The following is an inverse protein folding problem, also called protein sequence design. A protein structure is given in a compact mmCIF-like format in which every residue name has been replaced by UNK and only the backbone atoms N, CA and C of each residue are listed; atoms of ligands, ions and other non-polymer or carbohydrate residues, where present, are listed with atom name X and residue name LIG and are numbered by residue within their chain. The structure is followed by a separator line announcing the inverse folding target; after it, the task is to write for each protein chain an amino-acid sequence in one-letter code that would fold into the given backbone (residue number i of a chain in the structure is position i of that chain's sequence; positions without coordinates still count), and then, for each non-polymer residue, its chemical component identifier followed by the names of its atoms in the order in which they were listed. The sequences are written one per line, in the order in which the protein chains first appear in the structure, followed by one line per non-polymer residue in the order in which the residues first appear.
data_IF_354330010587
#
_entry.id   IF_354330010587
#
_cell.length_a   1.000
_cell.length_b   1.000
_cell.length_c   1.000
_cell.angle_alpha   90.00
_cell.angle_beta   90.00
_cell.angle_gamma   90.00
#
_symmetry.space_group_name_H-M   'P 1'
#
loop_
_entity.id
_entity.type
_entity.pdbx_description
1 polymer ?
#
# COMPACT_ATOMS: atom_id res chain seq x y z
N UNK A 1 6.58 48.94 13.98
CA UNK A 1 5.26 48.38 13.76
C UNK A 1 5.78 47.30 12.33
N UNK A 2 6.93 46.77 12.21
CA UNK A 2 7.13 45.86 11.23
C UNK A 2 7.91 44.84 11.21
N UNK A 3 8.07 44.42 12.49
CA UNK A 3 8.50 42.88 12.59
C UNK A 3 7.49 41.95 12.83
N UNK A 4 6.64 42.66 12.90
CA UNK A 4 5.06 41.93 12.99
C UNK A 4 4.48 41.01 11.68
N UNK A 5 4.75 42.12 10.76
CA UNK A 5 4.94 41.70 9.48
C UNK A 5 5.59 40.85 8.51
N UNK A 6 6.84 40.96 8.83
CA UNK A 6 7.80 39.82 8.27
C UNK A 6 7.69 38.63 9.13
N UNK A 7 7.53 38.36 10.22
CA UNK A 7 6.99 37.42 10.28
C UNK A 7 6.05 36.42 9.83
N UNK A 8 5.16 37.16 9.77
CA UNK A 8 3.55 36.49 8.82
C UNK A 8 4.18 36.13 7.73
N UNK A 9 5.25 37.06 6.73
CA UNK A 9 5.64 36.46 5.24
C UNK A 9 6.32 34.88 5.78
N UNK A 10 7.19 35.11 6.27
CA UNK A 10 7.92 34.06 6.61
C UNK A 10 7.08 32.55 7.32
N UNK A 11 6.26 32.79 7.69
CA UNK A 11 5.25 31.39 8.23
C UNK A 11 4.11 31.28 7.30
N UNK A 12 3.83 32.10 6.71
CA UNK A 12 3.13 31.91 4.98
C UNK A 12 4.28 31.23 4.05
N UNK A 13 5.30 31.60 4.04
CA UNK A 13 6.13 30.90 2.81
C UNK A 13 6.50 29.42 3.38
N UNK A 14 6.77 29.70 4.52
CA UNK A 14 7.17 28.17 5.33
C UNK A 14 5.71 26.83 4.98
N UNK A 15 4.31 27.54 5.13
CA UNK A 15 3.35 26.94 4.84
C UNK A 15 3.33 26.61 3.20
N UNK A 16 3.57 27.52 2.50
CA UNK A 16 3.81 27.00 0.96
C UNK A 16 4.72 26.30 0.36
N UNK A 17 5.80 26.01 1.49
CA UNK A 17 6.54 24.80 0.71
C UNK A 17 6.48 23.44 1.06
N UNK A 18 5.54 23.15 1.82
CA UNK A 18 4.69 21.85 2.01
C UNK A 18 4.12 21.19 1.43
N UNK A 19 3.28 21.88 0.34
CA UNK A 19 2.60 21.31 -0.88
C UNK A 19 3.23 21.27 -1.75
N UNK A 20 4.55 20.41 -1.67
CA UNK A 20 5.03 19.33 -2.81
C UNK A 20 3.68 18.65 -3.52
N UNK A 21 2.88 18.85 -4.38
CA UNK A 21 2.31 18.24 -5.37
C UNK A 21 2.95 17.20 -6.03
N UNK A 22 2.95 16.09 -5.09
CA UNK A 22 2.91 14.99 -5.51
C UNK A 22 2.01 14.23 -6.26
N UNK A 23 1.94 14.73 -7.66
CA UNK A 23 1.14 13.99 -8.51
C UNK A 23 0.85 12.78 -8.85
N UNK A 24 1.55 11.82 -8.21
CA UNK A 24 2.23 10.36 -8.03
C UNK A 24 2.62 9.78 -7.09
N UNK A 25 1.68 9.20 -6.58
CA UNK A 25 2.17 8.55 -4.99
C UNK A 25 2.97 7.06 -5.56
N UNK A 26 3.80 6.61 -4.65
CA UNK A 26 4.97 5.42 -5.39
C UNK A 26 4.75 4.78 -3.57
N UNK A 27 4.62 2.82 -3.83
CA UNK A 27 4.91 2.56 -2.52
C UNK A 27 6.27 2.27 -1.76
N UNK A 28 7.09 2.89 -2.54
CA UNK A 28 8.37 3.51 -2.05
C UNK A 28 8.38 4.48 -1.36
N UNK A 29 7.44 4.91 -1.65
CA UNK A 29 7.22 6.86 -0.56
C UNK A 29 7.24 6.66 0.69
N UNK A 30 6.75 4.95 1.33
CA UNK A 30 6.30 4.69 2.80
C UNK A 30 7.56 4.39 3.87
N UNK A 31 8.59 4.44 2.68
CA UNK A 31 10.18 3.93 3.62
C UNK A 31 10.69 5.33 4.34
N UNK A 32 10.93 4.69 5.51
CA UNK A 32 11.45 5.87 6.90
C UNK A 32 10.04 6.16 7.59
N UNK A 33 8.97 6.38 6.81
CA UNK A 33 7.87 7.32 7.40
C UNK A 33 8.08 6.80 8.62
N UNK A 34 7.21 7.67 9.61
CA UNK A 34 7.08 7.74 11.36
C UNK A 34 5.85 8.16 11.73
N UNK A 35 5.14 7.25 12.83
CA UNK A 35 3.65 7.59 13.34
C UNK A 35 3.89 7.28 14.28
N UNK A 36 2.92 7.97 15.62
CA UNK A 36 2.46 7.55 16.66
C UNK A 36 1.16 7.18 16.97
N UNK A 37 0.21 6.13 17.40
CA UNK A 37 -0.58 5.81 18.02
C UNK A 37 -0.60 5.37 19.14
N UNK A 38 -1.22 5.79 19.65
CA UNK A 38 -2.18 5.45 21.20
C UNK A 38 -3.05 4.65 21.07
N UNK A 39 -2.66 3.17 22.11
CA UNK A 39 -4.03 2.42 21.38
C UNK A 39 -4.90 2.53 22.24
N UNK A 40 -5.30 3.52 23.00
CA UNK A 40 -6.42 3.78 23.76
C UNK A 40 -7.52 4.69 23.29
N UNK A 41 -6.70 5.66 22.78
CA UNK A 41 -7.59 6.75 22.32
C UNK A 41 -7.58 6.19 20.67
N UNK A 42 -7.38 5.50 20.04
CA UNK A 42 -6.66 4.88 18.84
C UNK A 42 -8.42 3.98 18.46
N UNK A 43 -9.41 4.13 18.27
CA UNK A 43 -11.05 3.53 18.13
C UNK A 43 -10.78 2.57 16.69
N UNK A 44 -10.45 3.17 15.73
CA UNK A 44 -10.55 2.41 14.91
C UNK A 44 -9.25 1.85 14.20
N UNK A 45 -9.26 0.46 13.42
CA UNK A 45 -8.09 -0.33 13.18
C UNK A 45 -7.38 1.00 11.59
N UNK A 46 -8.31 1.58 10.94
CA UNK A 46 -7.99 2.55 9.61
C UNK A 46 -7.35 3.51 10.69
N UNK A 47 -5.90 3.71 10.39
CA UNK A 47 -5.12 5.24 10.64
C UNK A 47 -4.70 5.58 9.39
N UNK A 48 -5.00 6.97 9.28
CA UNK A 48 -4.58 7.66 7.87
C UNK A 48 -3.49 8.36 8.46
N UNK A 49 -2.32 7.88 7.14
CA UNK A 49 -1.04 8.32 7.91
C UNK A 49 -0.27 9.49 6.60
N UNK A 50 -1.09 9.10 5.28
CA UNK A 50 -0.69 10.30 4.62
C UNK A 50 -2.21 10.51 3.65
N UNK A 51 -1.54 11.99 3.78
CA UNK A 51 -3.58 12.53 3.06
C UNK A 51 -3.24 13.95 2.45
N UNK A 52 -3.61 13.55 0.99
CA UNK A 52 -3.78 14.92 -0.09
C UNK A 52 -4.28 14.53 -0.91
N UNK A 53 -4.71 15.47 -1.79
CA UNK A 53 -5.73 16.05 -2.77
C UNK A 53 -6.16 14.54 -3.59
N UNK A 54 -4.76 14.27 -3.77
CA UNK A 54 -5.12 12.36 -5.01
C UNK A 54 -5.15 11.46 -4.08
N UNK A 55 -4.68 11.41 -3.61
CA UNK A 55 -4.11 10.47 -2.35
C UNK A 55 -4.77 9.71 -0.92
N UNK A 56 -4.81 9.19 -0.57
CA UNK A 56 -4.73 8.54 1.45
C UNK A 56 -4.11 7.30 1.50
N UNK A 57 -2.88 7.25 2.60
CA UNK A 57 -2.28 6.26 2.86
C UNK A 57 -2.92 5.52 3.97
N UNK A 58 -3.39 4.48 4.19
CA UNK A 58 -4.23 4.16 5.46
C UNK A 58 -2.87 2.79 6.06
N UNK A 59 -2.78 2.59 7.52
CA UNK A 59 -2.27 1.73 7.98
C UNK A 59 -3.38 0.90 9.03
N UNK A 60 -2.97 -0.54 8.91
CA UNK A 60 -4.10 -0.80 9.18
C UNK A 60 -3.50 -1.37 10.77
N UNK A 61 -3.99 -1.40 11.92
CA UNK A 61 -3.78 -1.59 12.93
C UNK A 61 -4.00 -3.08 13.54
N UNK A 62 -3.29 -3.54 13.80
CA UNK A 62 -3.53 -4.81 14.54
C UNK A 62 -3.49 -4.40 16.08
N UNK A 63 -4.06 -4.67 17.13
CA UNK A 63 -3.74 -4.15 18.16
C UNK A 63 -3.28 -5.52 18.65
N UNK A 64 -3.61 -6.49 18.60
CA UNK A 64 -2.98 -7.83 19.01
C UNK A 64 -0.92 -7.67 19.15
N UNK A 65 -0.62 -7.27 17.83
CA UNK A 65 0.76 -7.16 17.46
C UNK A 65 1.15 -6.43 18.72
N UNK A 66 0.40 -5.60 19.48
CA UNK A 66 0.92 -4.49 20.38
C UNK A 66 1.46 -5.30 21.87
N UNK A 67 1.19 -6.68 21.81
CA UNK A 67 0.96 -7.31 22.83
C UNK A 67 2.63 -7.90 22.94
N UNK A 68 3.77 -7.25 23.36
CA UNK A 68 4.92 -7.11 23.68
C UNK A 68 5.50 -7.27 24.41
N UNK A 69 6.71 -7.48 24.53
CA UNK A 69 7.58 -7.08 26.33
C UNK A 69 8.16 -5.53 25.27
N UNK A 70 7.92 -4.83 26.11
CA UNK A 70 7.60 -3.03 25.69
C UNK A 70 8.92 -2.51 25.63
N UNK A 71 9.90 -3.22 26.47
CA UNK A 71 11.28 -3.03 26.51
C UNK A 71 12.32 -2.93 25.19
N UNK A 72 11.42 -3.94 24.14
CA UNK A 72 12.39 -3.90 22.89
C UNK A 72 11.52 -3.72 22.28
N UNK A 73 12.36 -3.46 20.99
CA UNK A 73 11.77 -2.90 19.60
C UNK A 73 11.57 -4.28 18.79
N UNK A 74 9.61 -4.46 18.39
CA UNK A 74 9.20 -5.46 17.59
C UNK A 74 9.34 -5.00 16.50
N UNK A 75 9.88 -6.00 15.50
CA UNK A 75 9.68 -6.01 14.15
C UNK A 75 8.84 -7.17 13.41
N UNK A 76 7.95 -6.75 12.76
CA UNK A 76 7.10 -7.34 11.85
C UNK A 76 6.30 -6.43 10.67
N UNK A 77 5.40 -7.49 10.22
CA UNK A 77 4.99 -7.38 9.25
C UNK A 77 3.42 -6.05 9.22
N UNK A 78 3.33 -5.45 8.34
CA UNK A 78 1.67 -4.77 8.76
C UNK A 78 1.09 -4.37 7.17
N UNK A 79 -0.02 -4.56 7.10
CA UNK A 79 -0.92 -4.03 5.58
C UNK A 79 -1.38 -2.55 5.55
N UNK A 80 -0.58 -2.23 4.41
CA UNK A 80 -0.97 -0.94 4.11
C UNK A 80 -2.37 -0.70 3.28
N UNK A 81 -2.94 0.33 2.77
CA UNK A 81 -3.92 0.85 1.36
C UNK A 81 -3.60 1.93 1.22
N UNK A 82 -2.33 2.06 -0.09
CA UNK A 82 -2.22 2.73 -0.95
C UNK A 82 -3.46 3.38 -1.94
N UNK A 83 -4.50 4.42 -1.48
CA UNK A 83 -6.07 4.75 -1.99
C UNK A 83 -5.98 6.07 -3.25
N UNK A 84 -5.81 5.99 -4.63
CA UNK A 84 -6.03 6.63 -5.43
C UNK A 84 -7.76 7.05 -5.66
N UNK A 85 -7.97 8.30 -5.01
CA UNK A 85 -8.87 9.71 -5.04
C UNK A 85 -9.52 9.38 -6.53
N UNK A 86 -8.54 9.50 -7.56
CA UNK A 86 -8.96 9.86 -8.94
C UNK A 86 -9.75 8.05 -9.23
N UNK A 87 -9.11 6.84 -9.26
CA UNK A 87 -9.50 6.13 -9.04
C UNK A 87 -11.00 5.01 -8.64
N UNK A 88 -11.00 5.76 -7.11
CA UNK A 88 -12.02 5.44 -6.13
C UNK A 88 -11.68 3.51 -5.79
N UNK A 89 -10.31 4.03 -5.51
CA UNK A 89 -9.59 2.13 -5.57
C UNK A 89 -8.37 2.27 -4.74
N UNK A 90 -8.36 1.26 -3.96
CA UNK A 90 -7.17 1.02 -3.60
C UNK A 90 -5.80 -0.09 -3.52
N UNK A 91 -4.76 -0.21 -3.50
CA UNK A 91 -4.00 -1.07 -3.19
C UNK A 91 -3.65 -1.24 -1.94
N UNK A 92 -3.79 -2.51 -1.44
CA UNK A 92 -3.63 -3.41 -0.36
C UNK A 92 -2.51 -4.18 -0.38
N UNK A 93 -1.31 -3.54 0.66
CA UNK A 93 -0.18 -4.66 0.11
C UNK A 93 0.51 -4.48 1.46
N UNK A 94 1.54 -5.51 1.26
CA UNK A 94 2.46 -6.00 2.89
C UNK A 94 3.82 -4.97 2.77
N UNK A 95 4.10 -4.38 3.86
CA UNK A 95 4.78 -3.64 4.23
C UNK A 95 5.71 -3.94 5.47
N UNK A 96 6.85 -4.11 6.15
CA UNK A 96 7.45 -3.62 7.40
C UNK A 96 7.19 -2.58 8.10
N UNK A 97 7.35 -3.39 9.80
CA UNK A 97 7.36 -2.25 10.17
C UNK A 97 8.19 -2.52 11.62
N UNK A 98 8.82 -1.28 12.13
CA UNK A 98 9.15 -1.27 13.57
C UNK A 98 8.28 -0.60 14.43
N UNK A 99 8.43 -1.49 15.54
CA UNK A 99 7.12 -1.01 16.64
C UNK A 99 8.08 -0.52 17.94
N UNK A 100 7.93 0.19 18.50
CA UNK A 100 8.54 0.93 19.76
C UNK A 100 8.04 1.33 20.87
N UNK A 101 7.69 1.03 22.01
CA UNK A 101 6.62 1.25 22.73
C UNK A 101 7.23 2.25 23.52
N UNK A 102 6.87 3.79 23.75
CA UNK A 102 6.85 5.13 24.30
C UNK A 102 6.85 5.15 25.78
N UNK A 103 5.23 5.40 26.12
CA UNK A 103 4.69 5.61 27.47
C UNK A 103 3.26 5.51 27.20
N UNK A 104 2.50 5.20 28.96
CA UNK A 104 1.04 4.95 28.24
C UNK A 104 0.13 4.80 27.35
N UNK A 105 0.41 4.15 26.93
CA UNK A 105 0.06 3.36 25.73
C UNK A 105 0.04 3.88 24.49
N UNK A 106 0.99 4.85 24.21
CA UNK A 106 1.82 5.33 22.78
C UNK A 106 2.96 4.36 22.32
N UNK A 107 3.25 4.47 21.15
CA UNK A 107 3.84 3.57 20.07
C UNK A 107 4.26 4.49 19.06
N UNK A 108 5.57 4.53 18.94
CA UNK A 108 5.74 4.77 17.95
C UNK A 108 6.07 3.87 16.88
N UNK A 109 5.89 4.28 15.62
CA UNK A 109 6.23 2.94 14.29
C UNK A 109 6.99 3.72 13.19
N UNK A 110 7.64 2.95 13.03
CA UNK A 110 8.58 3.47 11.75
C UNK A 110 8.37 2.13 10.50
N UNK A 111 7.81 2.70 9.60
CA UNK A 111 7.50 1.81 8.35
C UNK A 111 9.02 1.66 7.31
N UNK A 112 8.72 0.04 6.99
CA UNK A 112 9.65 -0.03 5.79
C UNK A 112 9.44 -0.66 4.94
N UNK A 113 10.23 -0.14 3.53
CA UNK A 113 9.88 -1.00 2.31
C UNK A 113 10.11 -2.64 2.15
N UNK A 114 11.57 -2.62 3.59
CA UNK A 114 12.71 -4.18 2.97
C UNK A 114 12.80 -3.96 1.89
N UNK A 115 13.14 -3.19 0.87
CA UNK A 115 13.99 -3.53 -0.50
C UNK A 115 15.62 -3.15 -0.44
N UNK A 116 16.02 -4.71 -0.07
CA UNK A 116 17.17 -4.26 -0.23
C UNK A 116 17.65 -5.05 -2.16
N UNK A 117 16.43 -5.67 -2.50
CA UNK A 117 16.21 -6.43 -3.54
C UNK A 117 15.06 -6.44 -4.75
N UNK A 118 15.00 -7.35 -5.76
CA UNK A 118 13.97 -7.10 -6.80
C UNK A 118 13.09 -7.94 -6.64
N UNK A 119 13.02 -9.20 -5.09
CA UNK A 119 12.56 -10.28 -5.05
C UNK A 119 11.40 -10.43 -3.50
N UNK A 120 11.83 -9.21 -2.90
CA UNK A 120 11.44 -9.38 -1.23
C UNK A 120 9.57 -8.80 -1.55
N UNK A 121 9.28 -8.29 -2.25
CA UNK A 121 7.70 -7.99 -2.40
C UNK A 121 6.47 -9.18 -2.10
N UNK A 122 5.65 -9.67 -1.68
CA UNK A 122 4.67 -10.28 -1.65
C UNK A 122 4.00 -10.42 -2.91
N UNK A 123 4.30 -10.95 -3.62
CA UNK A 123 3.44 -11.05 -5.44
C UNK A 123 2.03 -10.65 -5.01
N UNK A 124 1.64 -11.83 -4.12
CA UNK A 124 -0.17 -11.57 -4.29
C UNK A 124 -0.25 -10.34 -3.48
N UNK A 125 -1.58 -9.32 -3.71
CA UNK A 125 -1.83 -8.20 -3.32
C UNK A 125 -3.11 -8.19 -3.79
N UNK A 126 -4.24 -7.14 -3.08
CA UNK A 126 -5.65 -6.83 -3.11
C UNK A 126 -6.03 -5.11 -4.12
N UNK A 127 -6.85 -5.46 -4.55
CA UNK A 127 -7.41 -3.64 -5.05
C UNK A 127 -8.77 -4.39 -4.19
N UNK A 128 -8.91 -2.61 -3.49
CA UNK A 128 -10.03 -2.43 -3.02
C UNK A 128 -10.99 -1.32 -3.00
N UNK A 129 -12.07 -1.23 -3.23
CA UNK A 129 -12.84 -0.15 -3.26
C UNK A 129 -13.00 0.84 -2.07
N UNK A 130 -13.60 1.71 -2.24
CA UNK A 130 -13.83 2.93 -1.16
C UNK A 130 -14.45 2.20 0.62
N UNK A 131 -14.99 1.33 0.48
CA UNK A 131 -15.82 0.64 1.37
C UNK A 131 -14.85 -0.34 1.99
N UNK A 132 -13.75 -0.59 1.26
CA UNK A 132 -12.38 -1.56 1.78
C UNK A 132 -13.03 -3.06 1.33
N UNK A 133 -13.83 -3.32 0.46
CA UNK A 133 -14.62 -4.55 0.06
C UNK A 133 -13.38 -4.95 -1.57
N UNK A 134 -12.73 -6.15 -1.44
CA UNK A 134 -12.17 -6.57 -2.40
C UNK A 134 -12.59 -6.63 -3.94
N UNK A 135 -12.33 -5.79 -4.29
CA UNK A 135 -12.55 -6.31 -5.92
C UNK A 135 -12.08 -6.94 -6.64
N UNK A 136 -10.60 -6.63 -6.88
CA UNK A 136 -9.71 -7.30 -8.00
C UNK A 136 -8.79 -8.11 -6.81
N UNK A 137 -7.71 -8.73 -7.22
CA UNK A 137 -6.41 -10.07 -6.98
C UNK A 137 -5.95 -9.40 -8.01
N UNK A 138 -4.29 -8.85 -7.25
CA UNK A 138 -3.41 -8.72 -8.54
C UNK A 138 -2.20 -9.45 -7.88
N UNK A 139 -1.03 -9.84 -8.85
CA UNK A 139 -0.19 -10.78 -9.06
C UNK A 139 0.73 -9.89 -9.43
N UNK A 140 1.79 -9.54 -8.97
CA UNK A 140 3.51 -8.92 -9.10
C UNK A 140 4.00 -10.09 -9.62
N UNK A 141 5.10 -10.42 -10.99
CA UNK A 141 5.73 -11.42 -11.27
C UNK A 141 7.44 -10.86 -11.47
N UNK A 142 8.20 -11.23 -11.41
CA UNK A 142 9.52 -11.29 -12.18
C UNK A 142 9.99 -12.40 -12.59
N UNK A 143 10.35 -12.47 -13.82
CA UNK A 143 11.13 -13.69 -14.19
C UNK A 143 11.98 -13.49 -15.05
N UNK A 144 12.46 -14.42 -15.48
CA UNK A 144 13.78 -14.38 -16.40
C UNK A 144 13.03 -14.59 -17.68
N UNK A 145 13.46 -13.95 -18.90
CA UNK A 145 13.09 -14.25 -20.34
C UNK A 145 13.32 -15.68 -20.85
N UNK A 146 12.16 -16.32 -21.44
CA UNK A 146 12.27 -17.42 -22.02
C UNK A 146 13.69 -18.27 -22.72
N UNK A 147 14.36 -17.33 -23.16
CA UNK A 147 15.56 -17.56 -23.81
C UNK A 147 17.33 -16.57 -23.77
N UNK A 148 16.78 -15.89 -22.43
CA UNK A 148 17.90 -15.07 -21.85
C UNK A 148 17.29 -15.23 -20.39
N UNK A 149 18.40 -16.08 -19.22
CA UNK A 149 18.32 -16.00 -18.11
C UNK A 149 19.10 -14.76 -17.72
N UNK A 150 19.68 -14.02 -18.45
CA UNK A 150 20.35 -12.35 -17.58
C UNK A 150 19.29 -11.19 -17.80
N UNK A 151 18.50 -11.53 -18.55
CA UNK A 151 17.55 -10.50 -18.88
C UNK A 151 15.92 -11.05 -18.08
N UNK A 152 15.58 -10.04 -17.00
CA UNK A 152 14.56 -10.50 -16.81
C UNK A 152 13.29 -9.38 -17.04
N UNK A 153 11.87 -9.53 -16.60
CA UNK A 153 10.43 -8.90 -17.04
C UNK A 153 10.22 -9.01 -15.70
N UNK A 154 9.44 -7.76 -15.44
CA UNK A 154 8.64 -7.79 -14.53
C UNK A 154 7.08 -7.27 -14.91
N UNK A 155 6.29 -7.58 -14.31
CA UNK A 155 5.05 -7.02 -14.64
C UNK A 155 4.01 -7.74 -13.75
N UNK A 156 2.65 -7.45 -13.70
CA UNK A 156 1.83 -7.25 -12.75
C UNK A 156 -0.04 -8.17 -13.79
N UNK A 157 -0.12 -8.71 -13.04
CA UNK A 157 -1.25 -9.55 -13.73
C UNK A 157 -2.79 -8.83 -12.27
N UNK A 158 -3.93 -8.68 -13.04
CA UNK A 158 -5.06 -7.99 -12.24
C UNK A 158 -5.85 -9.21 -13.07
N UNK A 159 -6.82 -9.38 -11.91
CA UNK A 159 -8.00 -10.57 -12.00
C UNK A 159 -9.06 -10.13 -11.05
N UNK A 160 -10.08 -10.11 -11.97
CA UNK A 160 -11.37 -9.46 -11.14
C UNK A 160 -12.10 -10.46 -10.25
N UNK A 161 -12.33 -10.38 -8.91
CA UNK A 161 -12.32 -11.39 -8.20
C UNK A 161 -14.01 -12.34 -8.10
N UNK A 162 -14.57 -11.57 -8.87
CA UNK A 162 -16.38 -12.22 -9.15
C UNK A 162 -16.06 -12.85 -10.57
N UNK A 163 -15.44 -12.22 -11.12
CA UNK A 163 -14.55 -12.99 -12.43
C UNK A 163 -13.43 -13.22 -12.73
N UNK A 164 -12.83 -14.77 -12.16
CA UNK A 164 -12.12 -14.92 -12.29
C UNK A 164 -11.26 -15.18 -13.57
N UNK A 165 -12.33 -15.37 -14.69
CA UNK A 165 -11.58 -15.62 -16.02
C UNK A 165 -11.43 -13.71 -16.69
N UNK A 166 -11.29 -13.45 -16.27
CA UNK A 166 -11.34 -11.33 -16.47
C UNK A 166 -10.19 -10.83 -15.50
N UNK A 167 -8.88 -11.39 -16.83
CA UNK A 167 -7.70 -10.99 -16.47
C UNK A 167 -6.60 -9.88 -17.60
N UNK A 168 -6.22 -8.91 -16.59
CA UNK A 168 -5.19 -7.87 -17.84
C UNK A 168 -3.52 -8.50 -17.07
N UNK A 169 -3.40 -8.15 -17.96
CA UNK A 169 -1.21 -8.46 -17.49
C UNK A 169 -0.67 -7.34 -18.34
N UNK A 170 0.40 -6.70 -17.72
CA UNK A 170 1.37 -5.71 -18.49
C UNK A 170 2.58 -5.76 -17.64
N UNK A 171 3.59 -5.41 -18.70
CA UNK A 171 5.30 -5.25 -17.80
C UNK A 171 4.99 -3.82 -17.28
N UNK A 172 5.94 -3.94 -16.31
CA UNK A 172 6.66 -2.73 -15.59
C UNK A 172 8.01 -2.61 -15.56
N UNK A 173 7.96 -1.38 -15.97
CA UNK A 173 9.96 -1.12 -15.66
C UNK A 173 10.58 -1.68 -14.74
N UNK A 174 10.54 -2.13 -13.61
CA UNK A 174 11.18 -2.16 -12.65
C UNK A 174 10.61 -3.02 -11.82
N UNK A 175 10.71 -2.53 -10.10
CA UNK A 175 10.16 -3.36 -8.92
C UNK A 175 8.89 -2.58 -8.63
N UNK A 176 7.55 -3.19 -9.18
CA UNK A 176 5.96 -2.83 -8.65
C UNK A 176 6.20 -1.33 -7.60
N UNK A 177 7.00 -1.57 -6.29
CA UNK A 177 6.53 -0.37 -5.63
C UNK A 177 7.47 0.69 -5.81
N UNK A 178 8.35 1.44 -7.34
CA UNK A 178 8.57 2.18 -7.81
C UNK A 178 7.31 2.72 -8.54
N UNK A 179 6.40 1.78 -9.40
CA UNK A 179 5.48 2.20 -9.79
C UNK A 179 4.36 3.27 -9.10
N UNK A 180 4.12 4.08 -10.00
CA UNK A 180 2.77 5.15 -9.65
C UNK A 180 1.49 4.22 -9.52
N UNK A 181 1.17 4.37 -8.35
CA UNK A 181 -0.43 3.80 -8.26
C UNK A 181 -1.33 4.09 -9.11
N UNK A 182 -1.68 5.21 -9.39
CA UNK A 182 -2.22 5.65 -10.17
C UNK A 182 -2.18 4.56 -12.13
N UNK A 183 -1.05 4.59 -12.41
CA UNK A 183 -0.49 4.17 -13.52
C UNK A 183 -1.08 2.56 -13.50
N UNK A 184 -0.59 1.90 -12.09
CA UNK A 184 -1.27 0.60 -11.78
C UNK A 184 -2.40 0.43 -11.92
N UNK A 185 -3.45 1.12 -11.11
CA UNK A 185 -4.68 1.36 -11.11
C UNK A 185 -5.69 2.14 -12.48
N UNK A 186 -4.87 2.66 -13.56
CA UNK A 186 -5.21 2.83 -15.17
C UNK A 186 -5.69 1.13 -15.46
N UNK A 187 -5.11 0.10 -15.34
CA UNK A 187 -5.10 -1.06 -15.88
C UNK A 187 -6.71 -1.43 -15.88
N UNK A 188 -7.20 -1.72 -14.63
CA UNK A 188 -8.30 -1.82 -13.86
C UNK A 188 -9.66 -1.61 -15.41
N UNK A 189 -9.36 -0.67 -15.98
CA UNK A 189 -9.88 -0.50 -17.06
C UNK A 189 -10.28 -0.87 -17.79
N UNK A 190 -9.15 -1.69 -18.65
CA UNK A 190 -9.01 -2.77 -19.56
C UNK A 190 -9.46 -4.61 -19.32
N UNK A 191 -9.95 -5.01 -18.50
CA UNK A 191 -10.15 -5.94 -17.50
C UNK A 191 -11.73 -5.80 -18.47
N UNK A 192 -12.05 -6.68 -19.12
CA UNK A 192 -13.94 -7.76 -19.43
C UNK A 192 -14.59 -7.25 -18.30
N UNK A 193 -15.35 -6.71 -19.10
CA UNK A 193 -16.97 -6.43 -17.76
C UNK A 193 -17.64 -7.98 -18.30
N UNK A 194 -17.45 -8.87 -19.71
CA UNK A 194 -18.12 -9.57 -20.19
C UNK A 194 -17.95 -10.93 -18.56
N UNK A 195 -19.69 -11.60 -18.91
CA UNK A 195 -19.64 -12.71 -18.24
C UNK A 195 -18.55 -13.94 -18.69
N UNK A 196 -17.66 -14.40 -18.13
CA UNK A 196 -17.41 -15.51 -18.83
C UNK A 196 -17.83 -16.93 -18.18
N UNK A 197 -18.52 -17.68 -18.99
CA UNK A 197 -18.89 -19.27 -18.22
C UNK A 197 -17.64 -19.78 -18.48
N UNK A 198 -16.37 -19.70 -18.48
CA UNK A 198 -15.16 -20.73 -18.71
C UNK A 198 -14.65 -21.42 -17.33
N UNK A 199 -14.41 -21.73 -16.63
CA UNK A 199 -13.54 -22.44 -15.84
C UNK A 199 -12.42 -21.26 -15.82
N UNK A 200 -11.06 -20.74 -15.24
CA UNK A 200 -10.16 -20.39 -15.19
C UNK A 200 -9.93 -20.46 -13.48
N UNK A 201 -8.45 -20.30 -13.71
CA UNK A 201 -7.50 -20.65 -12.46
C UNK A 201 -7.64 -19.39 -11.66
N UNK A 202 -7.38 -18.75 -10.81
CA UNK A 202 -7.18 -17.47 -9.66
C UNK A 202 -5.74 -17.05 -9.96
N UNK A 203 -5.27 -16.21 -10.30
CA UNK A 203 -3.83 -15.77 -9.97
C UNK A 203 -3.33 -15.49 -8.87
N UNK A 204 -4.09 -15.89 -7.61
CA UNK A 204 -4.18 -16.08 -6.52
C UNK A 204 -4.13 -17.03 -5.62
N UNK A 205 -3.36 -18.08 -4.97
CA UNK A 205 -4.03 -18.93 -4.39
C UNK A 205 -4.77 -18.69 -2.97
N UNK A 206 -6.00 -19.62 -3.00
CA UNK A 206 -6.99 -19.34 -2.14
C UNK A 206 -6.54 -19.66 -0.33
N UNK A 207 -5.12 -20.09 -0.67
CA UNK A 207 -4.33 -20.08 0.93
C UNK A 207 -4.05 -18.79 1.28
N UNK A 208 -3.22 -18.20 -0.26
CA UNK A 208 -2.80 -16.60 0.22
C UNK A 208 -3.92 -15.75 0.59
N UNK A 209 -5.16 -15.83 -0.03
CA UNK A 209 -6.50 -15.12 0.36
C UNK A 209 -6.94 -15.17 1.92
N UNK A 210 -6.99 -16.74 2.32
CA UNK A 210 -7.35 -16.77 3.45
C UNK A 210 -6.25 -16.68 4.55
N UNK A 211 -5.08 -16.68 4.30
CA UNK A 211 -3.80 -16.67 5.29
C UNK A 211 -3.69 -15.04 5.73
N UNK A 212 -3.62 -14.18 4.66
CA UNK A 212 -3.23 -13.27 4.39
C UNK A 212 -4.11 -11.76 4.87
N UNK A 213 -5.52 -12.05 4.21
CA UNK A 213 -6.32 -11.18 4.00
C UNK A 213 -7.79 -11.34 4.45
N UNK A 214 -7.71 -11.94 5.25
CA UNK A 214 -8.96 -12.31 6.23
C UNK A 214 -8.76 -11.71 7.24
N UNK A 215 -8.28 -11.18 8.16
CA UNK A 215 -8.34 -10.49 9.08
C UNK A 215 -8.64 -8.97 8.87
N UNK A 216 -8.79 -8.86 7.19
CA UNK A 216 -8.97 -7.29 6.86
C UNK A 216 -10.59 -7.22 6.96
N UNK A 217 -10.86 -8.27 6.52
CA UNK A 217 -12.40 -8.41 6.12
C UNK A 217 -13.46 -8.57 6.97
N UNK A 218 -13.42 -7.85 7.97
CA UNK A 218 -14.26 -8.44 9.25
C UNK A 218 -14.94 -7.23 9.33
#
# INVERSE_FOLDING_TARGET
MESKQLNKIILLLALGFSINLFSQLQMADIDGEKLTINLKSQKSNFVKIIENKDFDVFYILDKERYIFDKRHKNVDLVNLIFFSKKYNKGILAIFKQSIEYKKKSDYNITLHTNFHNQYMFQPSMIIVDNDFNYEYLMKYYYMPLPYDKNVYTSGVKIQDNKNKCNTVEFNIKGNMIYENIDDILSNISKISKSDSNKKCDPIVAEIDLRGFFQKIIK
#
